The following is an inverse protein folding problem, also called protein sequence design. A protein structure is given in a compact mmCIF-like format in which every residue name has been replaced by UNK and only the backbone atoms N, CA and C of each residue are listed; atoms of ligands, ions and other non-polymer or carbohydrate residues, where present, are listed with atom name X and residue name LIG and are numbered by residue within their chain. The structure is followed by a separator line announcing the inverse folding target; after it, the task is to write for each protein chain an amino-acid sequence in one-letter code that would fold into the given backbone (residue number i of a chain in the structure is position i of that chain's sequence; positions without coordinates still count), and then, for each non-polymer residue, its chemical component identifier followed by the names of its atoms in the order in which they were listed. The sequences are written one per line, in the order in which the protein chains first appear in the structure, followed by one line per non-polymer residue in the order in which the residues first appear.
data_IF_556690852064
#
_entry.id   IF_556690852064
#
_cell.length_a   1.000
_cell.length_b   1.000
_cell.length_c   1.000
_cell.angle_alpha   90.00
_cell.angle_beta   90.00
_cell.angle_gamma   90.00
#
_symmetry.space_group_name_H-M   'P 1'
#
loop_
_entity.id
_entity.type
_entity.pdbx_description
1 polymer ?
#
# COMPACT_ATOMS: atom_id res chain seq x y z
N UNK A 1 1.27 -5.47 -14.43
CA UNK A 1 2.25 -6.86 -14.43
C UNK A 1 2.04 -8.21 -14.96
N UNK A 2 2.46 -9.11 -15.33
CA UNK A 2 1.77 -10.43 -15.92
C UNK A 2 1.70 -11.01 -14.75
N UNK A 3 0.14 -11.80 -14.60
CA UNK A 3 -0.45 -12.28 -13.69
C UNK A 3 -0.12 -13.26 -13.02
N UNK A 4 1.25 -13.84 -13.17
CA UNK A 4 2.46 -14.57 -12.24
C UNK A 4 3.61 -14.58 -12.70
N UNK A 5 3.98 -12.99 -11.94
CA UNK A 5 5.48 -12.73 -12.07
C UNK A 5 6.27 -13.40 -11.08
N UNK A 6 7.46 -14.27 -11.43
CA UNK A 6 8.24 -14.74 -10.37
C UNK A 6 9.32 -13.95 -10.00
N UNK A 7 9.75 -12.81 -10.97
CA UNK A 7 10.29 -11.96 -10.39
C UNK A 7 10.32 -10.55 -11.11
N UNK A 8 10.08 -9.39 -10.51
CA UNK A 8 10.47 -7.81 -10.99
C UNK A 8 11.24 -7.56 -11.63
N UNK A 9 11.60 -7.01 -12.77
CA UNK A 9 12.73 -6.51 -13.54
C UNK A 9 12.76 -5.45 -14.05
N UNK A 10 13.67 -4.31 -13.94
CA UNK A 10 13.94 -3.22 -14.39
C UNK A 10 12.83 -2.52 -15.60
N UNK A 11 12.84 -3.53 -16.96
CA UNK A 11 11.98 -3.21 -18.03
C UNK A 11 10.29 -3.21 -17.57
N UNK A 12 9.93 -3.89 -16.69
CA UNK A 12 9.02 -3.56 -16.26
C UNK A 12 8.31 -2.48 -15.25
N UNK A 13 9.15 -1.88 -14.73
CA UNK A 13 8.93 -0.64 -14.15
C UNK A 13 9.26 0.57 -15.05
N UNK A 14 8.53 1.11 -16.37
CA UNK A 14 8.96 2.29 -17.01
C UNK A 14 8.54 3.60 -16.24
N UNK A 15 8.07 3.67 -15.08
CA UNK A 15 7.78 4.81 -14.40
C UNK A 15 8.95 5.31 -13.39
N UNK A 16 9.46 4.01 -13.28
CA UNK A 16 10.83 4.65 -12.18
C UNK A 16 12.05 3.75 -12.56
N UNK A 17 13.10 4.43 -12.49
CA UNK A 17 14.30 3.72 -12.90
C UNK A 17 15.02 3.27 -12.00
N UNK A 18 14.95 1.87 -11.45
CA UNK A 18 15.53 0.93 -10.40
C UNK A 18 16.30 0.07 -10.62
N UNK A 19 17.26 -0.03 -10.16
CA UNK A 19 18.34 -1.37 -10.24
C UNK A 19 17.34 -2.70 -10.04
N UNK A 20 17.86 -3.60 -10.26
CA UNK A 20 17.88 -4.74 -9.87
C UNK A 20 17.98 -5.42 -8.30
N UNK A 21 19.08 -5.16 -8.08
CA UNK A 21 19.31 -4.81 -6.82
C UNK A 21 18.33 -4.40 -5.72
N UNK A 22 17.96 -3.03 -6.26
CA UNK A 22 17.27 -2.25 -5.39
C UNK A 22 15.54 -2.72 -5.48
N UNK A 23 15.10 -3.47 -6.87
CA UNK A 23 14.16 -4.28 -6.73
C UNK A 23 14.27 -5.43 -5.73
N UNK A 24 15.27 -6.13 -5.49
CA UNK A 24 15.41 -7.46 -5.16
C UNK A 24 14.67 -7.24 -3.46
N UNK A 25 15.53 -6.11 -3.30
CA UNK A 25 15.56 -5.44 -1.64
C UNK A 25 14.23 -5.04 -1.19
N UNK A 26 13.46 -4.19 -1.76
CA UNK A 26 11.83 -4.05 -1.81
C UNK A 26 11.17 -5.11 -1.62
N UNK A 27 11.32 -6.10 -2.68
CA UNK A 27 10.47 -7.15 -2.67
C UNK A 27 10.41 -8.47 -1.67
N UNK A 28 11.85 -8.25 -0.81
CA UNK A 28 12.46 -9.29 -0.31
C UNK A 28 11.19 -9.35 1.15
N UNK A 29 11.29 -8.09 1.51
CA UNK A 29 10.54 -8.00 2.87
C UNK A 29 8.68 -7.96 2.49
N UNK A 30 8.47 -8.04 1.74
CA UNK A 30 6.89 -8.33 1.44
C UNK A 30 6.41 -9.54 1.85
N UNK A 31 5.52 -9.61 2.77
CA UNK A 31 4.34 -11.02 2.82
C UNK A 31 4.24 -11.40 1.80
N UNK A 32 4.54 -12.55 1.07
CA UNK A 32 4.03 -13.64 -0.14
C UNK A 32 4.96 -12.97 -1.00
N UNK A 33 5.93 -12.38 -1.52
CA UNK A 33 7.56 -12.33 -2.22
C UNK A 33 6.90 -11.84 -3.31
N UNK A 34 7.07 -11.60 -4.37
CA UNK A 34 6.92 -11.03 -5.81
C UNK A 34 5.17 -10.92 -6.12
N UNK A 35 4.41 -12.57 -5.66
CA UNK A 35 3.34 -12.69 -5.72
C UNK A 35 2.45 -11.64 -4.95
N UNK A 36 2.73 -10.72 -3.96
CA UNK A 36 2.19 -9.73 -3.52
C UNK A 36 2.19 -8.64 -3.87
N UNK A 37 2.88 -8.14 -5.09
CA UNK A 37 3.72 -6.94 -5.93
C UNK A 37 2.95 -6.66 -6.60
N UNK A 38 2.03 -6.28 -6.65
CA UNK A 38 0.92 -5.81 -8.11
C UNK A 38 1.78 -5.12 -9.15
N UNK A 39 2.20 -3.98 -8.61
CA UNK A 39 2.91 -2.77 -9.20
C UNK A 39 4.19 -1.75 -8.49
N UNK A 40 5.09 -1.36 -8.85
CA UNK A 40 5.94 -0.40 -8.33
C UNK A 40 5.47 0.98 -9.43
N UNK A 41 5.23 2.04 -8.26
CA UNK A 41 5.44 3.72 -8.62
C UNK A 41 6.39 4.53 -7.66
N UNK A 42 6.47 5.83 -8.77
CA UNK A 42 7.41 6.63 -8.43
C UNK A 42 5.66 7.51 -7.08
N UNK A 43 6.79 7.47 -5.69
CA UNK A 43 5.79 9.16 -5.33
C UNK A 43 5.42 10.38 -5.98
N UNK A 44 4.26 10.79 -6.03
CA UNK A 44 3.58 11.74 -6.59
C UNK A 44 3.88 12.89 -5.25
N UNK A 45 4.12 14.46 -5.83
CA UNK A 45 5.16 15.18 -4.85
C UNK A 45 4.92 15.33 -3.60
N UNK A 46 2.99 15.07 -3.27
CA UNK A 46 2.33 15.27 -2.14
C UNK A 46 2.78 14.08 -1.26
N UNK A 47 3.09 12.56 -1.99
CA UNK A 47 3.59 11.64 -0.97
C UNK A 47 4.72 11.97 -0.44
N UNK A 48 5.74 12.31 -1.75
CA UNK A 48 6.86 13.05 -1.17
C UNK A 48 6.63 13.46 0.36
N UNK A 49 6.18 14.40 0.18
CA UNK A 49 5.76 15.57 1.33
C UNK A 49 5.24 14.96 2.48
N UNK A 50 4.26 13.84 2.55
CA UNK A 50 3.95 12.92 3.66
C UNK A 50 4.89 12.31 4.10
N UNK A 51 6.06 11.77 2.89
CA UNK A 51 6.97 10.89 3.67
C UNK A 51 7.89 11.53 4.62
N UNK A 52 8.27 12.91 4.07
CA UNK A 52 9.09 13.55 4.69
C UNK A 52 9.11 14.05 5.99
N UNK A 53 7.44 14.34 6.01
CA UNK A 53 6.83 14.57 7.69
C UNK A 53 7.25 13.55 8.87
N UNK A 54 6.85 12.42 7.81
CA UNK A 54 6.35 11.10 8.65
C UNK A 54 7.43 10.66 9.68
N UNK A 55 8.96 10.79 8.78
CA UNK A 55 10.21 10.07 8.77
C UNK A 55 11.14 11.27 10.04
N UNK A 56 10.19 12.35 9.73
CA UNK A 56 10.81 13.83 10.25
C UNK A 56 10.21 13.83 11.95
N UNK A 57 8.57 13.51 12.19
CA UNK A 57 7.98 13.51 13.31
C UNK A 57 8.84 12.80 14.81
N UNK A 58 9.22 13.66 15.54
CA UNK A 58 9.74 12.77 16.92
C UNK A 58 8.13 12.27 17.69
N UNK A 59 7.28 12.46 17.58
CA UNK A 59 6.33 11.92 18.41
C UNK A 59 4.89 11.86 17.16
N UNK A 60 4.33 10.79 16.95
CA UNK A 60 3.16 10.35 15.99
C UNK A 60 3.17 10.91 14.44
N UNK A 61 2.47 9.88 13.61
CA UNK A 61 2.57 10.58 12.33
C UNK A 61 1.63 11.77 12.17
N UNK A 62 1.60 12.72 11.61
CA UNK A 62 0.72 14.04 11.72
C UNK A 62 -0.14 13.80 10.65
N UNK A 63 -0.08 12.30 9.32
CA UNK A 63 -0.51 12.10 8.33
C UNK A 63 -1.54 11.19 9.05
N UNK A 64 -1.51 10.65 10.34
CA UNK A 64 -2.47 9.30 10.83
C UNK A 64 -3.85 9.95 11.08
N UNK A 65 -4.55 9.25 10.05
CA UNK A 65 -5.57 10.12 10.39
C UNK A 65 -6.80 8.47 10.96
N UNK A 66 -7.49 8.91 12.09
CA UNK A 66 -8.24 7.89 12.83
C UNK A 66 -10.22 8.63 12.37
N UNK A 67 -10.91 7.40 12.36
CA UNK A 67 -11.82 7.52 12.52
C UNK A 67 -12.39 6.55 13.36
N UNK A 68 -13.30 6.63 14.72
CA UNK A 68 -14.25 6.22 15.42
C UNK A 68 -15.64 6.16 14.89
N UNK A 69 -16.10 4.48 15.04
CA UNK A 69 -17.86 4.32 14.71
C UNK A 69 -18.42 4.08 16.11
N UNK A 70 -19.15 4.18 15.97
CA UNK A 70 -20.28 3.53 17.30
C UNK A 70 -21.49 3.34 16.62
N UNK A 71 -21.49 1.47 17.01
CA UNK A 71 -22.42 0.90 16.48
C UNK A 71 -23.22 0.79 17.17
N UNK A 72 -24.62 -0.16 17.22
CA UNK A 72 -25.85 -0.10 17.87
C UNK A 72 -25.64 -1.78 18.40
N UNK A 73 -25.36 -2.53 17.41
CA UNK A 73 -25.23 -4.46 17.75
C UNK A 73 -24.35 -4.40 16.71
N UNK A 74 -24.30 -5.81 17.20
CA UNK A 74 -22.98 -6.85 16.23
C UNK A 74 -23.51 -7.12 15.12
N UNK A 75 -24.94 -7.33 14.48
CA UNK A 75 -25.32 -7.46 13.04
C UNK A 75 -24.71 -5.87 12.45
N UNK A 76 -24.88 -5.05 12.81
CA UNK A 76 -24.46 -3.77 12.30
C UNK A 76 -23.02 -3.66 11.90
N UNK A 77 -22.71 -4.26 12.79
CA UNK A 77 -20.97 -4.37 12.87
C UNK A 77 -20.41 -5.27 12.04
N UNK A 78 -21.16 -6.46 11.80
CA UNK A 78 -20.58 -7.33 10.55
C UNK A 78 -21.31 -6.51 9.47
N UNK A 79 -22.39 -6.04 8.85
CA UNK A 79 -23.07 -5.18 8.07
C UNK A 79 -21.79 -4.34 7.45
N UNK A 80 -21.46 -3.59 8.43
CA UNK A 80 -19.76 -2.34 8.04
C UNK A 80 -18.83 -2.85 7.89
N UNK A 81 -18.57 -4.28 8.55
CA UNK A 81 -17.06 -4.61 7.93
C UNK A 81 -17.45 -5.58 6.45
N UNK A 82 -18.36 -5.81 6.24
CA UNK A 82 -18.41 -6.59 4.72
C UNK A 82 -18.63 -5.72 3.56
N UNK A 83 -19.20 -3.83 4.07
CA UNK A 83 -19.24 -3.24 3.57
C UNK A 83 -17.89 -2.61 3.12
N UNK A 84 -16.95 -2.56 4.62
CA UNK A 84 -15.91 -1.90 4.37
C UNK A 84 -15.02 -2.42 3.37
N UNK A 85 -14.79 -4.10 3.28
CA UNK A 85 -14.11 -4.78 2.55
C UNK A 85 -14.38 -4.66 1.12
N UNK A 86 -15.66 -4.53 0.79
CA UNK A 86 -15.89 -4.40 -0.59
C UNK A 86 -15.64 -2.83 -1.33
N UNK A 87 -15.28 -1.82 -0.27
CA UNK A 87 -14.54 -0.63 -0.08
C UNK A 87 -12.80 -0.95 -0.60
N UNK A 88 -12.06 -1.80 0.01
CA UNK A 88 -11.05 -2.34 0.18
C UNK A 88 -10.79 -2.91 -1.18
N UNK A 89 -11.42 -4.26 -1.61
CA UNK A 89 -11.38 -4.67 -2.73
C UNK A 89 -11.83 -3.75 -4.27
N UNK A 90 -12.18 -2.91 -3.64
CA UNK A 90 -12.62 -1.94 -5.06
C UNK A 90 -11.04 -0.77 -5.28
N UNK A 91 -10.75 -0.40 -4.31
CA UNK A 91 -9.34 0.52 -4.31
C UNK A 91 -7.95 -0.38 -4.07
N UNK A 92 -7.66 -0.11 -5.25
CA UNK A 92 -6.39 -0.69 -5.34
C UNK A 92 -5.08 -0.18 -3.98
N UNK A 93 -5.07 1.34 -3.70
CA UNK A 93 -4.39 1.87 -3.12
C UNK A 93 -5.10 1.53 -1.04
N UNK A 94 -6.06 0.70 -0.91
CA UNK A 94 -6.03 0.06 0.36
C UNK A 94 -5.82 -1.48 0.62
N UNK A 95 -5.28 -2.15 -0.65
CA UNK A 95 -4.51 -2.67 -0.30
C UNK A 95 -3.74 -3.27 0.14
#
# INVERSE_FOLDING_TARGET
MPERCDRITPQMLPLINLSQVQIDHVVKDMPGGVANVQDIYPLAPLQAGILYHHISAEQGDPYTLKALFALSDRARLDDFSGALQGVINRHDILR
#
